data_IF_334971509439
#
_entry.id   IF_334971509439
#
_cell.length_a   1.000
_cell.length_b   1.000
_cell.length_c   1.000
_cell.angle_alpha   90.00
_cell.angle_beta   90.00
_cell.angle_gamma   90.00
#
_symmetry.space_group_name_H-M   'P 1'
#
loop_
_entity.id
_entity.type
_entity.pdbx_description
1 polymer ?
#
# COMPACT_ATOMS: atom_id res chain seq x y z
N UNK A 1 9.52 -3.99 -64.00
CA UNK A 1 9.49 -5.18 -63.47
C UNK A 1 8.53 -6.06 -62.73
N UNK A 2 7.18 -6.50 -64.28
CA UNK A 2 6.66 -6.79 -63.25
C UNK A 2 6.51 -8.38 -62.69
N UNK A 3 5.72 -8.30 -61.37
CA UNK A 3 6.10 -9.77 -60.92
C UNK A 3 4.95 -11.01 -61.74
N UNK A 4 5.88 -12.25 -62.18
CA UNK A 4 4.68 -13.23 -62.05
C UNK A 4 3.53 -13.91 -61.88
N UNK A 5 2.94 -14.66 -62.23
CA UNK A 5 1.88 -14.91 -61.62
C UNK A 5 2.30 -15.61 -60.48
N UNK A 6 3.31 -16.63 -59.97
CA UNK A 6 3.46 -17.33 -59.21
C UNK A 6 4.25 -16.74 -58.01
N UNK A 7 4.90 -15.43 -58.81
CA UNK A 7 5.30 -14.58 -57.38
C UNK A 7 4.46 -13.81 -56.76
N UNK A 8 3.35 -13.52 -57.04
CA UNK A 8 2.45 -12.48 -56.66
C UNK A 8 1.61 -13.22 -55.92
N UNK A 9 1.54 -14.79 -56.02
CA UNK A 9 1.03 -16.35 -55.46
C UNK A 9 1.97 -16.13 -54.06
N UNK A 10 2.82 -16.41 -53.93
CA UNK A 10 4.26 -16.88 -53.18
C UNK A 10 3.99 -15.94 -52.61
N UNK A 11 3.78 -14.46 -52.87
CA UNK A 11 3.57 -13.31 -51.74
C UNK A 11 2.24 -13.37 -50.79
N UNK A 12 1.28 -13.78 -51.50
CA UNK A 12 -0.01 -13.76 -51.33
C UNK A 12 -0.36 -14.82 -49.86
N UNK A 13 0.24 -16.03 -50.77
CA UNK A 13 0.81 -16.81 -49.41
C UNK A 13 1.49 -16.99 -48.30
N UNK A 14 2.64 -15.52 -48.37
CA UNK A 14 3.16 -15.52 -47.38
C UNK A 14 2.31 -14.34 -46.37
N UNK A 15 1.77 -13.42 -46.89
CA UNK A 15 1.01 -12.69 -46.47
C UNK A 15 -0.04 -13.34 -45.80
N UNK A 16 -0.75 -14.46 -45.80
CA UNK A 16 -1.94 -14.52 -45.47
C UNK A 16 -1.16 -15.71 -44.74
N UNK A 17 -0.49 -16.42 -44.37
CA UNK A 17 0.59 -16.95 -43.43
C UNK A 17 0.94 -15.42 -42.04
N UNK A 18 1.20 -14.77 -42.69
CA UNK A 18 1.76 -13.54 -41.65
C UNK A 18 0.55 -13.17 -40.69
N UNK A 19 -0.48 -13.08 -41.37
CA UNK A 19 -1.51 -12.44 -41.37
C UNK A 19 -2.16 -13.60 -39.94
N UNK A 20 -2.19 -14.71 -39.99
CA UNK A 20 -2.53 -15.74 -39.38
C UNK A 20 -1.95 -15.96 -38.24
N UNK A 21 -0.42 -15.71 -38.25
CA UNK A 21 0.54 -16.10 -36.73
C UNK A 21 0.46 -14.95 -36.07
N UNK A 22 -0.12 -13.58 -36.76
CA UNK A 22 -0.02 -12.54 -35.58
C UNK A 22 -1.53 -12.85 -34.82
N UNK A 23 -2.65 -13.12 -35.95
CA UNK A 23 -4.36 -12.84 -34.98
C UNK A 23 -3.75 -14.40 -33.99
N UNK A 24 -3.13 -15.23 -33.96
CA UNK A 24 -3.35 -16.23 -32.91
C UNK A 24 -1.86 -15.54 -31.94
N UNK A 25 -0.92 -15.05 -32.12
CA UNK A 25 -0.51 -13.90 -30.94
C UNK A 25 -0.90 -13.25 -30.55
N UNK A 26 -2.18 -12.26 -30.56
CA UNK A 26 -3.01 -11.10 -30.08
C UNK A 26 -3.34 -12.68 -29.84
N UNK A 27 -4.41 -13.45 -29.83
CA UNK A 27 -5.43 -14.69 -29.26
C UNK A 27 -4.42 -14.92 -28.13
N UNK A 28 -3.17 -15.47 -27.96
CA UNK A 28 -2.62 -15.83 -26.54
C UNK A 28 -2.47 -14.59 -25.97
N UNK A 29 -2.21 -13.45 -26.13
CA UNK A 29 -1.49 -12.36 -25.73
C UNK A 29 -3.02 -11.59 -24.65
N UNK A 30 -3.93 -12.09 -25.26
CA UNK A 30 -5.28 -11.82 -24.95
C UNK A 30 -5.41 -11.96 -23.58
N UNK A 31 -4.95 -13.47 -23.37
CA UNK A 31 -5.43 -14.22 -22.70
C UNK A 31 -4.37 -14.56 -21.27
N UNK A 32 -3.13 -14.30 -21.55
CA UNK A 32 -2.36 -14.09 -20.37
C UNK A 32 -2.73 -13.05 -19.87
N UNK A 33 -2.17 -11.74 -19.94
CA UNK A 33 -1.67 -10.58 -19.87
C UNK A 33 -3.17 -9.81 -18.66
N UNK A 34 -4.48 -10.40 -19.33
CA UNK A 34 -5.64 -10.06 -18.27
C UNK A 34 -5.81 -10.93 -17.30
N UNK A 35 -5.10 -11.77 -17.13
CA UNK A 35 -4.91 -12.99 -15.65
C UNK A 35 -3.84 -12.62 -14.47
N UNK A 36 -2.74 -12.05 -15.25
CA UNK A 36 -1.58 -11.76 -13.92
C UNK A 36 -1.97 -10.29 -13.58
N UNK A 37 -2.26 -9.04 -14.67
CA UNK A 37 -2.97 -7.94 -14.49
C UNK A 37 -3.96 -8.08 -12.87
N UNK A 38 -4.82 -8.44 -13.36
CA UNK A 38 -5.83 -8.95 -12.29
C UNK A 38 -5.65 -9.43 -10.87
N UNK A 39 -4.77 -10.52 -11.10
CA UNK A 39 -4.03 -10.45 -9.71
C UNK A 39 -3.31 -9.62 -9.06
N UNK A 40 -2.28 -8.76 -9.89
CA UNK A 40 -1.85 -7.90 -9.51
C UNK A 40 -2.63 -6.90 -8.73
N UNK A 41 -3.68 -6.37 -9.25
CA UNK A 41 -4.05 -5.70 -9.02
C UNK A 41 -5.41 -5.58 -7.63
N UNK A 42 -5.62 -6.63 -7.45
CA UNK A 42 -6.55 -7.77 -6.74
C UNK A 42 -5.01 -7.85 -5.25
N UNK A 43 -4.04 -7.90 -5.48
CA UNK A 43 -3.20 -8.19 -4.17
C UNK A 43 -2.66 -7.19 -4.30
N UNK A 44 -2.49 -5.85 -4.97
CA UNK A 44 -2.26 -4.39 -4.39
C UNK A 44 -3.48 -3.94 -3.50
N UNK A 45 -4.49 -4.09 -3.93
CA UNK A 45 -5.70 -3.46 -3.43
C UNK A 45 -5.70 -4.31 -2.06
N UNK A 46 -5.66 -5.30 -1.80
CA UNK A 46 -6.15 -5.98 -0.44
C UNK A 46 -5.17 -5.89 0.96
N UNK A 47 -3.28 -5.44 0.16
CA UNK A 47 -2.88 -5.36 1.26
C UNK A 47 -1.91 -4.38 1.23
N UNK A 48 -2.03 -3.14 1.62
CA UNK A 48 -1.25 -2.33 1.53
C UNK A 48 0.07 -2.11 2.52
N UNK A 49 1.04 -2.45 2.22
CA UNK A 49 2.24 -2.60 3.37
C UNK A 49 2.24 -1.60 4.04
N UNK A 50 2.96 -1.48 5.71
CA UNK A 50 2.28 -1.16 6.54
C UNK A 50 3.19 -0.11 6.82
N UNK A 51 2.82 1.11 6.90
CA UNK A 51 2.91 2.18 7.16
C UNK A 51 3.45 3.00 8.57
N UNK A 52 4.61 3.44 8.99
CA UNK A 52 5.26 3.96 10.24
C UNK A 52 5.40 5.37 9.60
N UNK A 53 4.68 6.26 11.54
CA UNK A 53 5.30 7.54 11.60
C UNK A 53 6.01 7.75 12.77
N UNK A 54 7.06 8.76 12.43
CA UNK A 54 7.52 8.95 13.65
C UNK A 54 7.45 10.08 14.66
N UNK A 55 7.50 10.54 15.55
CA UNK A 55 7.67 11.45 16.59
C UNK A 55 8.89 11.37 16.97
N UNK A 56 8.73 12.68 17.87
CA UNK A 56 10.06 13.28 18.32
C UNK A 56 10.06 12.60 20.05
N UNK A 57 10.86 12.87 20.88
CA UNK A 57 10.83 12.39 22.25
C UNK A 57 10.35 12.94 22.93
N UNK A 58 9.21 12.58 23.70
CA UNK A 58 8.29 13.44 24.65
C UNK A 58 7.04 13.62 23.98
N UNK A 59 6.50 13.65 22.69
CA UNK A 59 5.70 14.19 21.90
C UNK A 59 4.74 13.51 21.12
N UNK A 60 3.45 13.35 21.30
CA UNK A 60 2.45 12.81 20.19
C UNK A 60 1.96 13.81 19.49
N UNK A 61 2.89 14.61 18.77
CA UNK A 61 2.71 15.81 17.78
C UNK A 61 2.60 15.17 16.60
N UNK A 62 1.83 14.81 15.89
CA UNK A 62 2.32 14.62 14.18
C UNK A 62 2.92 15.28 13.82
N UNK A 63 4.11 14.60 12.75
CA UNK A 63 4.93 15.88 11.56
C UNK A 63 4.08 16.24 10.80
N UNK A 64 4.36 17.23 10.18
CA UNK A 64 3.94 18.09 9.56
C UNK A 64 3.75 16.81 7.62
N UNK A 65 4.86 16.50 7.84
CA UNK A 65 4.93 15.69 6.61
C UNK A 65 4.17 14.16 6.59
N UNK A 66 3.90 13.84 7.46
CA UNK A 66 2.90 12.29 7.93
C UNK A 66 1.53 12.72 7.03
N UNK A 67 1.04 14.19 7.01
CA UNK A 67 -0.48 13.44 6.32
C UNK A 67 -0.50 13.88 5.07
N UNK A 68 0.70 13.59 4.20
CA UNK A 68 0.40 13.14 2.58
C UNK A 68 0.25 11.35 3.04
N UNK A 69 1.01 10.91 3.71
CA UNK A 69 1.06 9.60 4.02
C UNK A 69 -0.74 8.89 4.42
N UNK A 70 -0.74 9.64 5.60
CA UNK A 70 -1.84 9.56 6.07
C UNK A 70 -3.37 9.44 5.22
N UNK A 71 -3.31 10.65 4.37
CA UNK A 71 -3.52 10.68 3.12
C UNK A 71 -4.01 9.64 1.85
N UNK A 72 -3.00 8.79 1.57
CA UNK A 72 -3.55 8.16 0.49
C UNK A 72 -3.90 6.73 1.40
N UNK A 73 -3.34 6.40 3.04
CA UNK A 73 -3.81 5.33 3.41
C UNK A 73 -5.58 5.44 3.80
N UNK A 74 -6.14 6.78 4.01
CA UNK A 74 -7.30 7.29 4.25
C UNK A 74 -8.23 6.91 2.51
N UNK A 75 -7.61 7.27 1.74
CA UNK A 75 -8.17 7.07 0.27
C UNK A 75 -8.52 5.44 0.09
N UNK A 76 -7.68 4.97 0.94
CA UNK A 76 -7.35 3.56 0.13
C UNK A 76 -8.60 3.13 0.93
N UNK A 77 -8.79 2.99 2.22
CA UNK A 77 -9.96 2.96 3.10
C UNK A 77 -11.72 2.89 2.11
N UNK A 78 -11.75 4.48 1.75
CA UNK A 78 -12.39 4.49 1.01
C UNK A 78 -12.63 3.82 -0.09
N UNK A 79 -11.76 3.56 -0.98
CA UNK A 79 -11.99 2.95 -1.81
C UNK A 79 -12.57 1.03 -1.37
N UNK A 80 -11.96 0.77 -0.53
CA UNK A 80 -12.17 -0.40 0.48
C UNK A 80 -12.47 -0.79 1.61
N UNK A 81 -14.56 -0.09 1.43
CA UNK A 81 -14.97 -0.39 2.64
C UNK A 81 -14.94 -1.32 3.73
N UNK A 82 -14.72 -2.30 3.46
CA UNK A 82 -14.72 -3.27 4.76
C UNK A 82 -13.58 -3.35 5.27
N UNK A 83 -12.19 -2.47 4.61
CA UNK A 83 -10.83 -2.60 5.06
C UNK A 83 -10.22 -1.97 6.70
N UNK A 84 -10.17 -3.01 7.61
CA UNK A 84 -9.61 -2.28 8.72
C UNK A 84 -8.24 -2.07 8.76
N UNK A 85 -7.58 -1.07 9.58
CA UNK A 85 -6.73 -0.62 10.12
C UNK A 85 -6.01 -1.15 11.42
N UNK A 86 -5.27 -1.35 11.89
CA UNK A 86 -4.44 -1.60 13.00
C UNK A 86 -3.38 -0.38 13.27
N UNK A 87 -3.85 0.42 14.25
CA UNK A 87 -3.34 1.45 14.94
C UNK A 87 -2.32 1.54 15.85
N UNK A 88 -1.04 0.99 16.19
CA UNK A 88 -0.11 0.45 17.36
C UNK A 88 0.77 1.23 17.23
N UNK A 89 0.43 2.46 19.13
CA UNK A 89 1.62 3.65 19.05
C UNK A 89 2.93 2.68 19.69
N UNK A 90 4.30 3.18 19.61
CA UNK A 90 4.91 2.57 20.38
C UNK A 90 5.68 4.04 21.39
N UNK A 91 6.55 4.10 21.93
CA UNK A 91 7.15 4.69 22.55
C UNK A 91 9.17 4.36 22.88
N UNK A 92 10.30 5.05 23.08
CA UNK A 92 11.35 4.27 23.62
C UNK A 92 11.50 4.20 24.98
N UNK A 93 11.95 2.99 25.03
CA UNK A 93 12.07 2.40 26.42
C UNK A 93 13.51 3.08 27.46
N UNK A 94 13.96 3.94 26.77
CA UNK A 94 15.38 4.54 26.87
C UNK A 94 15.28 5.98 27.85
N UNK A 95 13.52 6.36 27.35
CA UNK A 95 13.59 7.72 28.02
C UNK A 95 12.05 7.50 28.33
N UNK A 96 11.74 8.45 29.69
CA UNK A 96 10.48 8.14 31.00
C UNK A 96 10.41 6.87 31.76
N UNK A 97 9.32 7.09 32.55
CA UNK A 97 8.67 5.98 33.15
C UNK A 97 7.92 4.66 32.02
N UNK A 98 7.50 3.36 32.82
CA UNK A 98 6.71 2.66 32.12
C UNK A 98 5.04 3.47 31.78
N UNK A 99 4.93 3.82 32.94
CA UNK A 99 3.73 4.62 32.83
C UNK A 99 3.64 5.62 32.25
N UNK A 100 4.02 6.66 31.80
CA UNK A 100 4.71 7.91 31.26
C UNK A 100 4.39 7.26 29.51
N UNK A 101 5.56 5.83 29.11
CA UNK A 101 5.19 5.63 28.18
C UNK A 101 4.46 4.81 27.29
N UNK A 102 3.37 4.69 28.50
CA UNK A 102 2.58 3.64 28.16
C UNK A 102 1.52 4.18 27.68
N UNK A 103 1.11 5.90 28.28
CA UNK A 103 0.31 6.60 27.90
C UNK A 103 0.59 7.35 26.60
N UNK A 104 2.09 7.67 26.96
CA UNK A 104 2.49 8.03 25.34
C UNK A 104 2.26 7.69 24.22
N UNK A 105 2.26 6.03 24.20
CA UNK A 105 2.06 4.89 22.96
C UNK A 105 0.48 5.46 22.65
N UNK A 106 -0.55 5.22 23.66
CA UNK A 106 -1.57 5.79 23.03
C UNK A 106 -1.65 6.70 22.72
N UNK A 107 -1.33 7.42 23.45
CA UNK A 107 -1.73 8.82 22.85
C UNK A 107 -1.35 9.24 20.91
N UNK A 108 -0.20 8.71 20.89
CA UNK A 108 0.29 8.98 20.07
C UNK A 108 -0.72 7.87 18.77
N UNK A 109 -1.04 6.68 18.66
CA UNK A 109 -1.76 6.08 18.33
C UNK A 109 -3.32 6.59 18.00
N UNK A 110 -4.38 6.97 19.18
CA UNK A 110 -5.19 7.90 18.88
C UNK A 110 -4.78 9.36 18.27
N UNK A 111 -4.30 9.82 18.14
CA UNK A 111 -3.70 11.24 17.18
C UNK A 111 -3.55 11.05 15.95
N UNK A 112 -2.82 9.77 15.98
CA UNK A 112 -2.72 9.19 14.55
C UNK A 112 -4.29 8.70 13.65
N UNK A 113 -4.95 7.85 14.32
CA UNK A 113 -6.26 7.62 14.71
C UNK A 113 -7.44 8.93 14.43
N UNK A 114 -7.20 9.72 15.01
CA UNK A 114 -7.88 10.94 14.78
C UNK A 114 -7.72 11.40 13.54
N UNK A 115 -6.27 11.87 12.91
CA UNK A 115 -6.05 12.69 11.61
C UNK A 115 -6.58 11.63 10.74
N UNK A 116 -6.66 10.47 10.88
CA UNK A 116 -7.28 9.34 9.98
C UNK A 116 -8.62 9.43 9.81
N UNK A 117 -9.71 9.42 10.46
CA UNK A 117 -11.14 9.83 10.96
C UNK A 117 -11.41 11.10 10.56
N UNK A 118 -10.11 12.22 10.65
CA UNK A 118 -10.69 13.72 9.54
C UNK A 118 -10.54 13.86 8.61
N UNK A 119 -9.94 12.78 7.76
CA UNK A 119 -9.41 12.62 5.78
C UNK A 119 -10.28 11.67 5.76
N UNK A 120 -11.40 10.96 6.35
CA UNK A 120 -12.62 10.74 6.01
C UNK A 120 -12.59 9.03 6.54
N UNK A 121 -11.84 8.10 7.18
CA UNK A 121 -11.99 7.42 7.65
C UNK A 121 -12.90 6.72 8.76
N UNK A 122 -13.88 6.07 8.78
CA UNK A 122 -14.38 5.28 9.66
C UNK A 122 -13.97 5.02 10.90
N UNK A 123 -14.38 5.46 12.11
CA UNK A 123 -13.54 5.19 12.86
C UNK A 123 -13.66 3.48 13.39
N UNK A 124 -14.73 2.91 12.91
CA UNK A 124 -15.06 1.58 13.36
C UNK A 124 -14.18 0.87 12.59
N UNK A 125 -13.55 1.24 11.43
CA UNK A 125 -12.49 0.59 10.60
C UNK A 125 -11.22 0.47 11.58
N UNK A 126 -10.90 1.33 12.68
CA UNK A 126 -9.60 1.39 13.29
C UNK A 126 -9.41 0.58 14.73
N UNK A 127 -8.65 -0.11 14.67
CA UNK A 127 -8.15 -1.05 16.32
C UNK A 127 -6.98 -0.15 16.32
N UNK A 128 -7.18 0.64 17.57
CA UNK A 128 -6.22 1.47 18.40
C UNK A 128 -5.46 1.00 19.52
N UNK A 129 -4.07 0.49 19.28
CA UNK A 129 -3.75 0.48 20.89
C UNK A 129 -2.20 1.02 20.79
N UNK A 130 -1.67 1.54 22.69
CA UNK A 130 -0.47 1.84 22.74
C UNK A 130 0.44 0.27 23.37
N UNK A 131 1.41 0.31 22.74
CA UNK A 131 2.25 -1.14 23.52
C UNK A 131 3.12 -0.23 24.91
N UNK A 132 3.46 0.68 24.72
CA UNK A 132 4.16 1.63 25.59
C UNK A 132 5.54 1.75 24.96
N UNK A 133 6.46 1.48 26.57
CA UNK A 133 8.19 1.31 25.95
C UNK A 133 8.51 0.38 25.32
N UNK A 134 9.06 0.52 24.12
CA UNK A 134 10.16 -0.31 23.53
C UNK A 134 11.55 -0.28 23.41
N UNK A 135 11.81 -0.89 22.93
CA UNK A 135 13.79 -0.65 22.70
C UNK A 135 13.92 -1.86 21.80
N UNK A 136 13.01 -2.45 20.54
CA UNK A 136 13.39 -3.47 19.93
C UNK A 136 14.52 -2.65 17.99
N UNK A 137 14.55 -1.46 18.27
CA UNK A 137 15.18 -0.73 17.15
C UNK A 137 16.35 0.24 17.25
N UNK A 138 17.48 0.28 16.60
CA UNK A 138 18.35 1.36 17.16
C UNK A 138 18.73 2.30 15.82
N UNK A 139 18.43 3.29 16.02
CA UNK A 139 18.71 4.47 17.11
C UNK A 139 17.62 4.03 17.76
N UNK A 140 17.55 4.66 19.48
CA UNK A 140 16.37 4.60 20.30
C UNK A 140 14.97 5.56 19.19
N UNK A 141 15.36 6.31 18.71
CA UNK A 141 14.07 6.91 17.74
C UNK A 141 12.92 6.54 16.99
N UNK A 142 13.78 5.48 16.42
CA UNK A 142 13.08 4.15 15.73
C UNK A 142 11.95 3.40 16.54
N UNK A 143 12.24 3.73 17.78
CA UNK A 143 10.95 3.61 18.47
C UNK A 143 9.88 3.80 18.72
N UNK A 144 9.82 5.63 18.80
CA UNK A 144 9.11 6.69 18.83
C UNK A 144 8.18 6.52 17.35
N UNK A 145 7.20 5.76 17.58
CA UNK A 145 6.31 5.39 15.96
C UNK A 145 4.91 4.89 16.53
N UNK A 146 4.11 5.40 15.35
CA UNK A 146 2.99 4.55 15.08
C UNK A 146 3.01 3.32 14.21
N UNK A 147 2.66 1.90 14.22
CA UNK A 147 2.71 1.67 13.01
C UNK A 147 1.31 1.25 12.58
N UNK A 148 0.71 1.71 11.17
CA UNK A 148 -0.53 1.67 10.62
C UNK A 148 -0.75 0.60 9.64
N UNK A 149 -1.09 -0.49 9.57
CA UNK A 149 -1.32 -2.28 9.39
C UNK A 149 -2.54 -2.26 8.54
N UNK A 150 -2.89 -2.45 7.66
CA UNK A 150 -4.00 -3.46 7.24
C UNK A 150 -4.33 -4.33 7.72
N UNK A 151 -5.54 -4.96 8.42
CA UNK A 151 -5.93 -6.26 8.46
C UNK A 151 -7.18 -6.53 7.50
#
# INVERSE_FOLDING_TARGET
MELTSSQMDAINTALAQQIEQNRQLKAQLANQPTEVVTEQVTVNQIAPAPQSVFFQIGSAVLPTNSTVNLQQIADLVKDNPGLKLKVTGYADSDTGSAAWNKQLSEDRANNVANELVKLGVNKNNLIISGMGGVNTLTPPAFNRRVIIEAQ
#
